data_IF_432573665574
#
_entry.id   IF_432573665574
#
_cell.length_a   1.000
_cell.length_b   1.000
_cell.length_c   1.000
_cell.angle_alpha   90.00
_cell.angle_beta   90.00
_cell.angle_gamma   90.00
#
_symmetry.space_group_name_H-M   'P 1'
#
loop_
_entity.id
_entity.type
_entity.pdbx_description
1 polymer ?
#
# COMPACT_ATOMS: atom_id res chain seq x y z
N UNK A 1 -15.89 -4.44 16.90
CA UNK A 1 -14.73 -3.56 16.62
C UNK A 1 -14.46 -2.75 17.51
N UNK A 2 -13.27 -2.59 18.04
CA UNK A 2 -12.63 -1.82 19.22
C UNK A 2 -11.67 -0.97 19.35
N UNK A 3 -12.28 0.28 18.94
CA UNK A 3 -11.31 1.50 18.73
C UNK A 3 -10.33 2.06 20.37
N UNK A 4 -9.17 1.94 20.14
CA UNK A 4 -8.30 2.95 21.31
C UNK A 4 -8.41 4.47 20.90
N UNK A 5 -8.79 5.08 22.09
CA UNK A 5 -9.40 6.65 22.11
C UNK A 5 -10.09 7.03 20.80
N UNK A 6 -11.14 6.26 19.81
CA UNK A 6 -11.54 7.00 19.09
C UNK A 6 -10.92 7.06 18.01
N UNK A 7 -9.83 6.66 17.81
CA UNK A 7 -9.38 7.20 16.95
C UNK A 7 -8.43 5.78 15.70
N UNK A 8 -8.01 5.15 16.27
CA UNK A 8 -7.14 3.65 16.17
C UNK A 8 -7.50 2.34 16.56
N UNK A 9 -7.84 1.71 15.51
CA UNK A 9 -8.36 0.41 16.07
C UNK A 9 -7.77 -0.87 16.36
N UNK A 10 -7.61 -1.58 17.49
CA UNK A 10 -6.80 -2.59 17.86
C UNK A 10 -6.14 -3.55 16.89
N UNK A 11 -7.41 -3.89 16.09
CA UNK A 11 -7.17 -5.03 14.68
C UNK A 11 -7.19 -4.06 13.44
N UNK A 12 -6.34 -4.06 12.72
CA UNK A 12 -6.15 -3.16 11.85
C UNK A 12 -6.92 -3.30 10.40
N UNK A 13 -7.06 -4.79 10.42
CA UNK A 13 -8.23 -5.31 9.90
C UNK A 13 -10.01 -4.45 9.85
N UNK A 14 -10.38 -3.77 10.97
CA UNK A 14 -11.59 -3.51 11.21
C UNK A 14 -11.40 -2.05 10.27
N UNK A 15 -10.73 -1.33 9.96
CA UNK A 15 -10.39 -0.21 8.80
C UNK A 15 -10.08 -1.00 7.84
N UNK A 16 -10.29 -1.73 7.44
CA UNK A 16 -9.61 -2.75 5.68
C UNK A 16 -11.69 -3.32 5.47
N UNK A 17 -11.97 -2.50 4.35
CA UNK A 17 -12.79 -2.76 3.39
C UNK A 17 -13.22 -3.89 2.59
N UNK A 18 -12.31 -4.80 1.73
CA UNK A 18 -11.51 -5.66 1.12
C UNK A 18 -10.67 -6.28 1.44
N UNK A 19 -10.77 -7.77 0.80
CA UNK A 19 -9.17 -8.17 0.98
C UNK A 19 -8.53 -8.26 2.46
N UNK A 20 -9.36 -8.39 3.77
CA UNK A 20 -8.30 -8.23 4.80
C UNK A 20 -7.15 -9.07 5.33
N UNK A 21 -7.01 -9.99 4.56
CA UNK A 21 -6.57 -11.14 5.28
C UNK A 21 -5.34 -11.26 4.37
N UNK A 22 -5.26 -10.84 2.98
CA UNK A 22 -4.09 -10.10 2.15
C UNK A 22 -3.12 -10.15 3.02
N UNK A 23 -1.90 -10.97 2.52
CA UNK A 23 -0.65 -11.12 3.03
C UNK A 23 0.11 -9.72 2.91
N UNK A 24 -0.06 -8.76 1.63
CA UNK A 24 0.64 -7.90 1.84
C UNK A 24 -0.16 -6.85 2.54
N UNK A 25 -1.13 -6.94 2.77
CA UNK A 25 -1.58 -5.85 4.16
C UNK A 25 -0.98 -6.53 5.25
N UNK A 26 -0.95 -7.58 5.51
CA UNK A 26 -0.58 -7.88 6.87
C UNK A 26 1.43 -7.19 6.69
N UNK A 27 1.66 -7.58 5.72
CA UNK A 27 3.60 -7.38 5.92
C UNK A 27 2.90 -6.03 6.22
N UNK A 28 2.04 -5.46 5.45
CA UNK A 28 2.41 -3.53 5.58
C UNK A 28 2.09 -3.26 7.21
N UNK A 29 1.37 -4.31 7.75
CA UNK A 29 0.86 -3.35 8.91
C UNK A 29 2.16 -4.12 9.83
N UNK A 30 2.72 -4.98 9.93
CA UNK A 30 3.73 -5.45 10.68
C UNK A 30 4.63 -4.36 10.64
N UNK A 31 5.15 -3.74 9.79
CA UNK A 31 6.22 -2.45 9.22
C UNK A 31 5.73 -1.81 9.60
N UNK A 32 4.90 -0.88 9.69
CA UNK A 32 4.71 0.31 10.14
C UNK A 32 3.44 0.26 11.39
N UNK A 33 4.28 0.57 12.48
CA UNK A 33 4.03 0.22 13.52
C UNK A 33 3.77 1.83 14.03
N UNK A 34 3.17 2.27 15.18
CA UNK A 34 3.35 2.85 16.46
C UNK A 34 3.97 2.78 17.00
N UNK A 35 5.17 4.12 17.62
CA UNK A 35 6.44 3.34 18.78
C UNK A 35 6.13 4.20 20.23
N UNK A 36 6.87 2.89 20.88
CA UNK A 36 6.46 3.33 22.66
C UNK A 36 7.10 4.75 23.16
N UNK A 37 6.67 6.09 22.66
CA UNK A 37 7.66 7.30 23.18
C UNK A 37 6.36 7.90 23.01
N UNK A 38 6.30 8.80 24.29
CA UNK A 38 5.19 10.06 24.48
C UNK A 38 4.28 9.98 24.32
N UNK A 39 3.39 10.94 23.64
CA UNK A 39 1.68 10.67 23.64
C UNK A 39 1.34 9.28 22.70
N UNK A 40 2.26 8.32 22.25
CA UNK A 40 2.12 6.91 21.41
C UNK A 40 1.73 5.91 21.97
N UNK A 41 1.90 6.10 23.35
CA UNK A 41 2.70 5.10 23.94
C UNK A 41 0.62 4.39 23.99
N UNK A 42 0.00 4.76 23.71
CA UNK A 42 -1.24 4.00 24.08
C UNK A 42 -1.66 3.38 22.79
N UNK A 43 -1.15 3.83 21.84
CA UNK A 43 -1.24 2.78 20.85
C UNK A 43 0.23 2.43 20.50
N UNK A 44 1.24 1.79 21.10
CA UNK A 44 2.31 1.59 20.73
C UNK A 44 2.16 -0.06 20.43
N UNK A 45 2.92 -0.20 19.32
CA UNK A 45 2.76 -1.96 18.50
C UNK A 45 0.97 -1.86 18.12
N UNK A 46 0.48 -0.96 17.82
CA UNK A 46 -0.39 -1.10 16.42
C UNK A 46 -0.17 -0.73 15.70
N UNK A 47 -0.81 -1.65 14.37
CA UNK A 47 -0.63 -0.48 12.98
C UNK A 47 -1.20 0.51 12.78
N UNK A 48 -0.09 1.49 11.92
CA UNK A 48 -0.65 2.16 11.38
C UNK A 48 -2.03 2.32 10.38
N UNK A 49 -2.55 1.29 9.84
CA UNK A 49 -3.61 0.98 8.96
C UNK A 49 -4.73 0.88 10.20
N UNK A 50 -4.97 0.73 11.19
CA UNK A 50 -5.89 1.08 12.00
C UNK A 50 -6.27 2.30 12.54
N UNK A 51 -5.55 3.68 12.18
CA UNK A 51 -5.93 4.65 12.22
C UNK A 51 -7.49 4.98 11.12
N UNK A 52 -7.99 5.83 11.68
CA UNK A 52 -9.40 6.22 10.90
C UNK A 52 -8.81 7.15 9.94
N UNK A 53 -7.77 7.88 10.53
CA UNK A 53 -6.97 8.94 9.00
C UNK A 53 -6.11 8.15 8.35
N UNK A 54 -6.05 6.80 7.92
CA UNK A 54 -4.64 6.01 7.34
C UNK A 54 -4.97 6.34 6.21
N UNK A 55 -4.55 7.42 5.20
CA UNK A 55 -4.05 6.98 3.84
C UNK A 55 -3.39 5.92 3.40
N UNK A 56 -3.10 4.82 3.46
CA UNK A 56 -2.78 3.97 3.30
C UNK A 56 -3.65 2.72 3.61
N UNK A 57 -4.57 2.39 4.54
CA UNK A 57 -6.11 1.91 4.61
C UNK A 57 -6.79 2.40 3.69
N UNK A 58 -6.91 3.68 2.97
CA UNK A 58 -8.00 4.16 2.04
C UNK A 58 -7.38 3.89 0.67
N UNK A 59 -6.06 4.04 0.47
CA UNK A 59 -4.93 3.80 -0.64
C UNK A 59 -5.46 2.29 -0.76
N UNK A 60 -4.95 1.35 -0.22
CA UNK A 60 -5.52 -0.29 -0.14
C UNK A 60 -7.36 -0.50 -0.68
N UNK A 61 -8.30 0.02 0.07
CA UNK A 61 -9.66 -0.45 -0.34
C UNK A 61 -9.52 0.14 -1.47
N UNK A 62 -9.40 1.29 -2.25
CA UNK A 62 -9.91 2.03 -3.57
C UNK A 62 -8.91 1.20 -4.60
N UNK A 63 -7.93 0.88 -4.10
CA UNK A 63 -6.77 0.44 -5.35
C UNK A 63 -7.01 -1.37 -5.65
N UNK A 64 -7.43 -1.87 -4.60
CA UNK A 64 -7.65 -3.42 -4.10
C UNK A 64 -8.83 -3.66 -4.48
N UNK A 65 -9.96 -2.59 -4.90
CA UNK A 65 -11.28 -2.63 -4.77
C UNK A 65 -11.04 -2.48 -6.78
N UNK A 66 -10.49 -1.69 -7.41
CA UNK A 66 -9.97 -1.89 -8.72
C UNK A 66 -9.50 -2.96 -9.33
N UNK A 67 -8.48 -3.24 -8.32
CA UNK A 67 -7.53 -4.78 -8.69
C UNK A 67 -8.43 -6.14 -8.42
N UNK A 68 -9.12 -6.37 -7.84
CA UNK A 68 -10.22 -7.10 -7.73
C UNK A 68 -11.05 -7.12 -8.85
N UNK A 69 -11.76 -6.04 -9.22
CA UNK A 69 -13.27 -6.18 -10.45
C UNK A 69 -12.02 -5.90 -12.06
N UNK A 70 -10.96 -6.17 -11.83
CA UNK A 70 -9.95 -6.34 -13.10
C UNK A 70 -10.82 -4.49 -13.78
N UNK A 71 -11.02 -3.39 -13.35
CA UNK A 71 -11.48 -2.59 -13.74
C UNK A 71 -10.47 -0.97 -13.88
N UNK A 72 -9.86 -0.58 -14.21
CA UNK A 72 -8.72 0.60 -13.95
C UNK A 72 -9.27 1.54 -15.09
N UNK A 73 -10.33 1.79 -15.41
CA UNK A 73 -11.11 2.69 -16.36
C UNK A 73 -10.65 4.33 -15.69
N UNK A 74 -11.09 4.17 -13.97
CA UNK A 74 -11.28 5.46 -13.47
C UNK A 74 -9.80 6.13 -13.56
N UNK A 75 -8.31 5.09 -13.38
CA UNK A 75 -7.40 5.53 -13.25
C UNK A 75 -7.41 5.97 -15.04
N UNK A 76 -7.72 5.28 -15.77
CA UNK A 76 -7.12 5.74 -17.09
C UNK A 76 -8.29 6.98 -17.92
N UNK A 77 -8.97 7.18 -17.12
CA UNK A 77 -9.67 8.13 -17.16
C UNK A 77 -8.95 9.77 -17.09
N UNK A 78 -8.32 9.77 -15.61
CA UNK A 78 -7.81 10.50 -14.80
C UNK A 78 -6.61 11.08 -15.48
N UNK A 79 -5.70 9.96 -15.67
CA UNK A 79 -4.26 9.93 -16.55
C UNK A 79 -4.46 9.84 -17.89
N UNK A 80 -5.38 9.85 -18.77
CA UNK A 80 -5.65 10.12 -20.14
C UNK A 80 -4.96 9.48 -21.10
N UNK A 81 -5.03 7.99 -20.46
CA UNK A 81 -4.12 6.69 -20.92
C UNK A 81 -4.62 5.39 -21.11
N UNK A 82 -5.05 4.75 -22.24
CA UNK A 82 -5.52 3.16 -22.22
C UNK A 82 -4.03 2.33 -21.38
N UNK A 83 -4.70 1.22 -20.92
CA UNK A 83 -3.53 0.53 -20.12
C UNK A 83 -4.01 -0.68 -20.48
N UNK A 84 -3.15 -2.04 -21.11
CA UNK A 84 -3.40 -3.08 -21.80
C UNK A 84 -2.34 -4.11 -20.44
N UNK A 85 -3.53 -5.28 -19.84
CA UNK A 85 -3.29 -5.91 -18.49
C UNK A 85 -2.96 -5.50 -17.27
N UNK A 86 -3.65 -4.19 -17.14
CA UNK A 86 -3.35 -3.60 -15.99
C UNK A 86 -2.84 -4.14 -14.72
N UNK A 87 -1.67 -3.80 -13.96
CA UNK A 87 -1.60 -4.66 -12.24
C UNK A 87 -1.36 -3.22 -11.29
N UNK A 88 -1.74 -3.34 -10.34
CA UNK A 88 -1.28 -2.04 -9.62
C UNK A 88 -1.12 -3.33 -8.29
N UNK A 89 0.58 -2.31 -8.00
CA UNK A 89 1.26 -2.83 -6.80
C UNK A 89 1.03 -1.61 -5.77
N UNK A 90 1.20 -1.94 -4.76
CA UNK A 90 1.31 -0.98 -3.75
C UNK A 90 2.01 -1.18 -2.90
N UNK A 91 2.76 -0.44 -2.25
CA UNK A 91 4.12 -0.02 -1.68
C UNK A 91 4.68 -0.97 -2.33
N UNK A 92 5.32 -0.86 -3.67
CA UNK A 92 6.36 -2.27 -4.05
C UNK A 92 6.09 -3.63 -4.13
N UNK A 93 4.72 -3.60 -3.75
CA UNK A 93 4.63 -5.53 -3.33
C UNK A 93 3.07 -5.62 -4.39
N UNK A 94 3.35 -6.74 -5.90
CA UNK A 94 1.83 -7.29 -5.79
C UNK A 94 1.28 -8.04 -4.70
N UNK A 95 0.19 -7.92 -4.84
CA UNK A 95 -1.29 -8.61 -4.17
C UNK A 95 -1.58 -9.85 -3.80
N UNK A 96 -0.83 -10.60 -5.12
CA UNK A 96 -0.35 -12.28 -4.78
C UNK A 96 0.96 -12.65 -4.42
N UNK A 97 1.72 -11.52 -4.79
CA UNK A 97 3.64 -11.89 -4.38
C UNK A 97 3.81 -11.01 -3.49
N UNK A 98 4.75 -11.35 -2.74
CA UNK A 98 5.38 -10.04 -1.29
C UNK A 98 6.72 -10.40 -1.60
N UNK A 99 7.41 -11.53 -2.60
CA UNK A 99 8.47 -12.00 -2.91
C UNK A 99 9.86 -10.89 -2.85
N UNK A 100 10.81 -11.07 -1.62
CA UNK A 100 11.66 -10.17 -1.98
C UNK A 100 12.58 -9.65 -3.39
N UNK A 101 12.34 -10.81 -4.59
CA UNK A 101 12.97 -10.51 -5.76
C UNK A 101 12.21 -9.75 -6.57
N UNK A 102 10.94 -9.36 -6.45
CA UNK A 102 9.94 -8.29 -7.35
C UNK A 102 10.37 -7.26 -6.43
N UNK A 103 10.49 -6.78 -4.83
CA UNK A 103 10.20 -6.20 -4.22
C UNK A 103 11.95 -5.52 -4.70
N UNK A 104 12.77 -5.89 -5.09
CA UNK A 104 14.37 -5.85 -5.37
C UNK A 104 14.27 -4.83 -6.85
N UNK A 105 13.59 -5.72 -7.64
CA UNK A 105 13.42 -5.22 -9.49
C UNK A 105 12.74 -3.99 -9.13
N UNK A 106 11.55 -4.07 -8.38
CA UNK A 106 10.51 -2.72 -8.44
C UNK A 106 12.01 -1.37 -7.66
N UNK A 107 12.55 -1.51 -6.76
CA UNK A 107 12.83 -1.03 -5.74
C UNK A 107 14.53 -0.15 -6.45
N UNK A 108 15.05 -0.92 -7.24
CA UNK A 108 16.12 -1.26 -8.11
C UNK A 108 15.53 -0.21 -9.52
N UNK A 109 14.48 -0.28 -10.14
CA UNK A 109 13.48 0.67 -11.08
C UNK A 109 13.67 1.93 -10.97
N UNK A 110 12.72 1.92 -9.58
CA UNK A 110 12.49 3.15 -8.98
C UNK A 110 14.12 3.98 -8.38
N UNK A 111 15.08 3.70 -8.31
CA UNK A 111 16.31 4.05 -8.20
C UNK A 111 16.55 4.73 -9.27
N UNK A 112 16.78 3.47 -10.10
CA UNK A 112 17.31 4.21 -11.64
C UNK A 112 16.67 5.81 -12.38
N UNK A 113 15.59 5.16 -12.22
CA UNK A 113 14.38 6.47 -12.68
C UNK A 113 14.63 7.88 -11.71
N UNK A 114 14.73 7.87 -10.11
CA UNK A 114 14.77 8.95 -9.61
C UNK A 114 16.26 9.55 -9.69
N UNK A 115 17.63 8.92 -10.18
CA UNK A 115 19.19 9.10 -10.13
C UNK A 115 18.98 8.86 -8.73
N UNK A 116 18.98 7.91 -8.00
CA UNK A 116 18.99 7.67 -6.53
C UNK A 116 19.90 6.82 -6.43
N UNK A 117 21.17 6.55 -7.08
CA UNK A 117 21.72 5.44 -6.53
C UNK A 117 22.59 4.73 -5.09
N UNK A 118 22.53 5.42 -4.05
CA UNK A 118 22.63 5.17 -2.78
C UNK A 118 21.76 5.74 -1.85
N UNK A 119 21.43 5.04 -1.13
CA UNK A 119 20.54 6.10 0.58
C UNK A 119 19.37 5.22 0.40
N UNK A 120 18.36 6.59 1.02
CA UNK A 120 16.51 5.92 1.32
C UNK A 120 16.38 6.46 -0.21
N UNK A 121 15.55 5.42 -0.17
CA UNK A 121 14.38 5.19 -1.91
C UNK A 121 13.30 6.01 -1.15
N UNK A 122 12.44 6.73 -1.84
CA UNK A 122 11.02 7.00 -1.32
C UNK A 122 10.51 5.73 -2.28
N UNK A 123 9.49 5.13 -1.08
CA UNK A 123 8.72 4.29 -1.57
C UNK A 123 7.23 4.82 -2.46
N UNK A 124 7.00 4.29 -3.83
CA UNK A 124 6.07 5.21 -3.93
C UNK A 124 4.49 4.26 -3.78
N UNK A 125 2.99 5.03 -2.97
CA UNK A 125 2.36 4.52 -2.77
C UNK A 125 1.68 3.02 -3.41
N UNK A 126 1.87 3.51 -4.27
CA UNK A 126 0.62 3.34 -6.00
C UNK A 126 2.04 3.06 -7.18
N UNK A 127 1.67 2.00 -7.44
CA UNK A 127 2.30 1.64 -8.98
C UNK A 127 1.32 0.76 -10.20
N UNK A 128 1.28 1.76 -11.44
CA UNK A 128 0.39 0.49 -12.19
C UNK A 128 1.17 0.14 -13.16
N UNK A 129 1.37 -0.86 -13.72
CA UNK A 129 2.25 -1.52 -14.44
C UNK A 129 1.04 -2.01 -15.39
N UNK A 130 1.48 -1.81 -17.05
CA UNK A 130 0.77 -2.78 -17.92
C UNK A 130 1.85 -3.08 -18.84
N UNK A 131 1.55 -3.64 -20.19
CA UNK A 131 2.36 -3.77 -21.16
C UNK A 131 3.09 -2.94 -22.03
N UNK A 132 2.61 -1.68 -21.66
CA UNK A 132 3.64 -0.23 -22.06
C UNK A 132 3.76 0.81 -21.52
N UNK A 133 3.21 0.64 -20.00
CA UNK A 133 3.21 2.13 -19.43
C UNK A 133 3.94 1.68 -17.90
N UNK A 134 4.66 2.32 -17.39
CA UNK A 134 4.82 1.62 -15.54
C UNK A 134 4.31 3.99 -15.06
N UNK A 135 3.37 3.51 -14.31
CA UNK A 135 2.41 4.53 -13.46
C UNK A 135 2.70 4.55 -12.34
#
# INVERSE_FOLDING_TARGET
>A
MLMIKDNVYRDYRDNILVDKDNPVLAFKANRDRYFRNGNQDVYAGLSHLGSINSEDAFTWNVIRSLSLSNNYSPVEDLIKIELTNPKALLWTLAFDDISKELQYIVGSTIRNIDGKHKGQITEPDIIIESDTHLI
#
